data_IF_849014363994
#
_entry.id   IF_849014363994
#
_cell.length_a   1.000
_cell.length_b   1.000
_cell.length_c   1.000
_cell.angle_alpha   90.00
_cell.angle_beta   90.00
_cell.angle_gamma   90.00
#
_symmetry.space_group_name_H-M   'P 1'
#
loop_
_entity.id
_entity.type
_entity.pdbx_description
1 polymer ?
#
# COMPACT_ATOMS: atom_id res chain seq x y z
N UNK A 1 -7.67 16.21 -35.50
CA UNK A 1 -8.84 14.94 -36.15
C UNK A 1 -10.00 15.85 -36.14
N UNK A 2 -10.27 16.29 -38.20
CA UNK A 2 -11.00 16.87 -38.38
C UNK A 2 -12.49 17.06 -38.07
N UNK A 3 -12.96 15.76 -37.85
CA UNK A 3 -14.54 16.35 -36.94
C UNK A 3 -14.90 16.89 -35.99
N UNK A 4 -13.69 16.77 -35.21
CA UNK A 4 -13.88 17.49 -34.11
C UNK A 4 -13.61 19.02 -33.65
N UNK A 5 -13.09 19.81 -34.38
CA UNK A 5 -12.44 20.83 -34.61
C UNK A 5 -13.31 21.61 -35.24
N UNK A 6 -14.39 21.03 -36.06
CA UNK A 6 -15.08 21.78 -37.07
C UNK A 6 -16.85 21.75 -36.89
N UNK A 7 -17.33 20.93 -35.98
CA UNK A 7 -18.22 20.35 -35.34
C UNK A 7 -18.99 19.66 -36.70
N UNK A 8 -20.14 19.13 -36.23
CA UNK A 8 -20.81 18.49 -37.21
C UNK A 8 -21.43 18.86 -38.63
N UNK A 9 -21.86 19.59 -39.01
CA UNK A 9 -22.58 20.09 -39.71
C UNK A 9 -21.24 20.83 -41.15
N UNK A 10 -20.17 21.67 -40.26
CA UNK A 10 -18.84 21.24 -41.11
C UNK A 10 -18.36 20.93 -41.34
N UNK A 11 -17.82 19.95 -40.54
CA UNK A 11 -17.10 18.75 -40.93
C UNK A 11 -17.95 17.71 -42.51
N UNK A 12 -18.90 17.54 -42.24
CA UNK A 12 -19.36 17.48 -43.49
C UNK A 12 -19.29 17.87 -44.73
N UNK A 13 -18.51 19.30 -45.12
CA UNK A 13 -18.51 20.15 -46.27
C UNK A 13 -17.28 19.89 -46.58
N UNK A 14 -16.27 19.50 -45.79
CA UNK A 14 -14.72 19.99 -45.40
C UNK A 14 -14.40 18.01 -45.15
N UNK A 15 -14.47 17.29 -46.38
CA UNK A 15 -13.91 16.11 -46.16
C UNK A 15 -12.22 16.08 -46.29
N UNK A 16 -11.70 15.29 -45.68
CA UNK A 16 -10.06 15.15 -45.52
C UNK A 16 -9.64 15.20 -47.36
N UNK A 17 -8.65 15.56 -48.09
CA UNK A 17 -8.03 15.25 -49.42
C UNK A 17 -7.73 14.07 -49.89
N UNK A 18 -7.69 12.97 -49.03
CA UNK A 18 -7.67 11.54 -49.40
C UNK A 18 -8.62 10.61 -48.59
N UNK A 19 -9.69 10.89 -48.67
CA UNK A 19 -10.90 9.95 -48.16
C UNK A 19 -12.25 10.31 -49.29
N UNK A 20 -12.70 8.88 -49.55
CA UNK A 20 -14.08 8.90 -50.83
C UNK A 20 -15.42 9.73 -49.46
N UNK A 21 -15.90 10.58 -50.71
CA UNK A 21 -16.86 11.59 -50.13
C UNK A 21 -17.79 10.22 -49.50
N UNK A 22 -18.66 9.19 -49.97
CA UNK A 22 -19.39 8.92 -49.74
C UNK A 22 -19.01 8.05 -48.38
N UNK A 23 -17.56 6.94 -48.58
CA UNK A 23 -16.75 7.12 -46.84
C UNK A 23 -16.95 7.36 -45.37
N UNK A 24 -16.90 9.31 -45.97
CA UNK A 24 -16.62 9.91 -45.36
C UNK A 24 -18.47 10.57 -44.30
N UNK A 25 -19.05 10.19 -45.75
CA UNK A 25 -20.53 11.10 -45.15
C UNK A 25 -20.61 9.52 -44.43
N UNK A 26 -20.56 8.30 -44.48
CA UNK A 26 -20.80 6.85 -44.00
C UNK A 26 -20.87 7.45 -42.49
N UNK A 27 -19.01 8.14 -42.11
CA UNK A 27 -18.79 8.32 -41.17
C UNK A 27 -19.21 9.34 -40.36
N UNK A 28 -19.51 10.43 -40.67
CA UNK A 28 -20.07 11.84 -40.13
C UNK A 28 -21.45 10.73 -39.67
N UNK A 29 -22.27 9.96 -40.38
CA UNK A 29 -23.73 9.21 -40.10
C UNK A 29 -23.39 8.61 -38.89
N UNK A 30 -22.55 7.88 -38.97
CA UNK A 30 -21.85 6.93 -37.83
C UNK A 30 -21.75 7.77 -36.23
N UNK A 31 -21.00 9.07 -36.38
CA UNK A 31 -20.46 9.43 -35.14
C UNK A 31 -22.08 10.78 -34.66
N UNK A 32 -22.98 11.11 -35.58
CA UNK A 32 -23.92 11.57 -34.99
C UNK A 32 -25.08 10.54 -34.63
N UNK A 33 -25.10 9.13 -34.95
CA UNK A 33 -26.13 8.29 -34.46
C UNK A 33 -26.09 8.21 -33.05
N UNK A 34 -27.48 8.09 -32.47
CA UNK A 34 -28.07 8.24 -31.39
C UNK A 34 -27.20 6.88 -30.20
N UNK A 35 -27.28 5.96 -31.19
CA UNK A 35 -26.37 4.35 -30.65
C UNK A 35 -25.05 4.53 -29.95
N UNK A 36 -24.51 5.62 -30.70
CA UNK A 36 -22.39 5.68 -30.71
C UNK A 36 -22.42 6.76 -30.12
N UNK A 37 -23.28 8.15 -30.00
CA UNK A 37 -23.23 8.82 -28.60
C UNK A 37 -23.64 8.68 -27.19
N UNK A 38 -24.75 7.42 -27.49
CA UNK A 38 -24.90 6.57 -25.68
C UNK A 38 -23.79 5.87 -25.45
N UNK A 39 -23.45 5.01 -26.47
CA UNK A 39 -22.18 4.34 -25.80
C UNK A 39 -20.80 4.90 -25.81
N UNK A 40 -20.68 6.26 -26.27
CA UNK A 40 -19.18 7.04 -25.79
C UNK A 40 -19.13 7.97 -24.47
N UNK A 41 -20.76 8.59 -24.48
CA UNK A 41 -21.14 9.01 -23.29
C UNK A 41 -20.82 7.60 -21.99
N UNK A 42 -21.29 6.61 -22.27
CA UNK A 42 -20.97 5.48 -21.15
C UNK A 42 -19.87 5.14 -21.45
N UNK A 43 -18.87 5.12 -22.20
CA UNK A 43 -17.55 5.01 -21.85
C UNK A 43 -16.96 5.68 -21.37
N UNK A 44 -17.05 7.36 -22.02
CA UNK A 44 -16.29 8.51 -20.96
C UNK A 44 -16.72 8.17 -19.41
N UNK A 45 -17.79 8.33 -19.01
CA UNK A 45 -18.22 7.78 -17.32
C UNK A 45 -17.50 6.22 -17.41
N UNK A 46 -17.80 5.26 -17.98
CA UNK A 46 -16.85 4.36 -17.25
C UNK A 46 -15.23 4.37 -17.20
N UNK A 47 -14.70 5.24 -18.51
CA UNK A 47 -13.34 5.58 -17.79
C UNK A 47 -12.96 6.73 -16.53
N UNK A 48 -14.31 7.20 -16.31
CA UNK A 48 -14.44 7.92 -14.99
C UNK A 48 -14.15 7.50 -13.98
N UNK A 49 -14.80 6.25 -13.83
CA UNK A 49 -14.66 5.05 -12.56
C UNK A 49 -13.17 4.35 -12.55
N UNK A 50 -12.81 4.45 -13.73
CA UNK A 50 -11.37 3.52 -13.66
C UNK A 50 -10.51 4.18 -12.43
N UNK A 51 -10.00 3.74 -11.53
CA UNK A 51 -8.92 4.28 -10.85
C UNK A 51 -7.64 4.02 -11.12
N UNK A 52 -7.83 3.14 -12.51
CA UNK A 52 -6.40 2.75 -12.84
C UNK A 52 -6.16 3.05 -13.98
N UNK A 53 -5.67 4.35 -14.72
CA UNK A 53 -5.37 4.14 -16.64
C UNK A 53 -4.09 3.66 -16.64
N UNK A 54 -3.89 2.37 -17.04
CA UNK A 54 -2.76 2.13 -17.95
C UNK A 54 -2.45 3.01 -18.97
N UNK A 55 -1.58 4.32 -18.56
CA UNK A 55 -0.40 4.99 -19.48
C UNK A 55 0.56 4.41 -20.03
N UNK A 56 0.16 2.84 -19.52
CA UNK A 56 1.76 2.31 -20.55
C UNK A 56 0.67 2.21 -21.94
N UNK A 57 0.51 3.20 -22.57
CA UNK A 57 0.35 3.32 -23.56
C UNK A 57 2.15 3.01 -24.32
N UNK A 58 2.33 2.07 -25.68
CA UNK A 58 3.77 1.92 -25.38
C UNK A 58 4.39 3.39 -25.64
N UNK A 59 6.34 3.09 -25.37
CA UNK A 59 7.08 3.71 -25.26
C UNK A 59 6.78 4.71 -26.37
N UNK A 60 6.77 6.12 -25.66
CA UNK A 60 6.82 7.51 -26.28
C UNK A 60 8.02 7.29 -27.56
N UNK A 61 7.07 8.48 -28.58
CA UNK A 61 7.92 8.34 -29.84
C UNK A 61 9.27 8.82 -29.39
N UNK A 62 9.72 9.82 -28.62
CA UNK A 62 11.10 10.11 -28.15
C UNK A 62 11.78 8.94 -27.48
N UNK A 63 10.87 7.99 -26.64
CA UNK A 63 12.03 6.50 -26.04
C UNK A 63 12.52 5.83 -26.97
N UNK A 64 11.20 5.59 -28.18
CA UNK A 64 11.81 4.66 -29.41
C UNK A 64 12.92 5.54 -30.27
N UNK A 65 12.73 6.35 -30.26
CA UNK A 65 14.22 7.20 -31.01
C UNK A 65 15.44 7.48 -30.21
N UNK A 66 15.52 7.31 -29.68
CA UNK A 66 16.56 7.42 -28.24
C UNK A 66 17.10 5.69 -28.20
N UNK A 67 16.45 4.78 -28.33
CA UNK A 67 16.69 3.45 -28.23
C UNK A 67 17.02 2.71 -29.50
N UNK A 68 16.72 3.52 -30.78
CA UNK A 68 16.78 3.73 -32.05
C UNK A 68 18.49 3.90 -31.86
N UNK A 69 18.74 5.66 -31.62
CA UNK A 69 20.09 6.04 -31.90
C UNK A 69 21.10 4.90 -30.57
N UNK A 70 20.61 4.64 -29.17
CA UNK A 70 21.39 3.40 -28.94
C UNK A 70 22.16 2.37 -29.53
N UNK A 71 21.09 1.93 -29.80
CA UNK A 71 21.29 0.46 -30.80
C UNK A 71 21.98 1.02 -32.12
N UNK A 72 21.88 2.14 -32.38
CA UNK A 72 23.14 2.60 -33.97
C UNK A 72 24.43 2.44 -33.13
N UNK A 73 24.73 3.31 -32.00
CA UNK A 73 25.74 3.58 -31.24
C UNK A 73 26.26 2.30 -30.63
N UNK A 74 25.70 1.47 -29.91
CA UNK A 74 25.99 0.30 -29.80
C UNK A 74 26.95 -0.40 -30.39
N UNK A 75 26.27 -0.54 -32.18
CA UNK A 75 26.30 -1.30 -33.37
C UNK A 75 27.67 -0.20 -34.17
N UNK A 76 28.08 0.58 -33.47
CA UNK A 76 29.17 1.42 -34.08
C UNK A 76 30.33 1.39 -32.97
N UNK A 77 30.17 0.88 -32.24
CA UNK A 77 31.42 0.90 -30.85
C UNK A 77 32.02 -0.43 -31.26
N UNK A 78 31.04 -1.50 -31.70
CA UNK A 78 32.19 -3.18 -31.94
C UNK A 78 32.62 -3.26 -33.08
N UNK A 79 33.47 -1.92 -34.02
CA UNK A 79 33.81 -2.09 -35.13
C UNK A 79 35.65 -1.39 -35.00
N UNK A 80 36.06 -0.97 -34.01
CA UNK A 80 37.15 -0.94 -33.79
C UNK A 80 37.91 -1.50 -32.50
N UNK A 81 38.38 -2.54 -32.47
CA UNK A 81 39.23 -3.16 -31.67
C UNK A 81 41.08 -3.79 -32.56
N UNK A 82 41.96 -2.74 -32.60
CA UNK A 82 43.22 -2.74 -32.64
C UNK A 82 44.37 -2.52 -33.88
N UNK A 83 44.75 -1.16 -33.35
CA UNK A 83 46.22 -1.24 -33.50
C UNK A 83 46.94 -0.18 -32.37
N UNK A 84 47.28 -0.47 -31.28
CA UNK A 84 48.94 -0.54 -30.82
C UNK A 84 49.67 0.72 -31.14
N UNK A 85 50.16 1.10 -29.93
CA UNK A 85 51.68 1.76 -30.14
C UNK A 85 51.21 3.33 -28.84
N UNK A 86 52.17 2.93 -27.95
CA UNK A 86 53.12 3.85 -27.14
C UNK A 86 52.53 5.07 -26.16
N UNK A 87 52.71 4.89 -25.04
CA UNK A 87 53.29 5.90 -24.18
C UNK A 87 52.44 7.49 -23.73
N UNK A 88 52.06 7.76 -22.53
CA UNK A 88 52.90 8.18 -21.46
C UNK A 88 51.80 8.04 -20.29
N UNK A 89 52.61 7.57 -18.65
CA UNK A 89 52.42 7.49 -17.44
C UNK A 89 52.46 8.65 -16.97
N UNK A 90 51.47 9.53 -16.94
CA UNK A 90 51.06 10.74 -15.53
C UNK A 90 49.73 10.67 -14.73
N UNK A 91 50.28 9.97 -13.42
CA UNK A 91 49.78 9.78 -12.09
C UNK A 91 49.96 10.94 -11.72
N UNK A 92 48.60 11.90 -12.12
CA UNK A 92 47.79 12.71 -10.96
C UNK A 92 46.60 12.63 -9.99
N UNK A 93 47.49 11.39 -8.88
CA UNK A 93 46.78 11.21 -7.51
C UNK A 93 45.67 12.85 -6.89
N UNK A 94 44.55 12.90 -7.38
CA UNK A 94 43.32 13.57 -6.16
C UNK A 94 42.04 13.35 -6.41
N UNK A 95 40.93 13.43 -5.94
CA UNK A 95 40.74 12.43 -4.74
C UNK A 95 39.47 12.24 -5.33
N UNK A 96 38.63 11.01 -4.66
CA UNK A 96 37.38 10.51 -4.66
C UNK A 96 36.25 11.97 -4.49
N UNK A 97 35.80 12.34 -5.74
CA UNK A 97 34.44 13.36 -5.43
C UNK A 97 33.68 12.68 -5.41
N UNK A 98 33.17 12.58 -4.17
CA UNK A 98 31.41 12.37 -4.16
C UNK A 98 30.55 13.02 -4.90
N UNK A 99 30.24 13.03 -6.38
CA UNK A 99 29.64 14.10 -7.17
C UNK A 99 27.96 13.64 -6.76
N UNK A 100 27.57 14.33 -5.57
CA UNK A 100 26.26 14.31 -4.67
C UNK A 100 25.27 14.27 -6.33
N UNK A 101 25.00 13.24 -7.22
CA UNK A 101 24.11 13.26 -7.64
C UNK A 101 22.21 14.30 -7.53
N UNK A 102 22.40 15.29 -8.25
CA UNK A 102 21.50 15.96 -8.31
C UNK A 102 20.18 15.66 -8.65
N UNK A 103 19.29 15.25 -7.53
CA UNK A 103 17.83 14.48 -7.63
C UNK A 103 17.22 14.41 -9.32
N UNK A 104 16.68 13.50 -9.82
CA UNK A 104 16.76 13.17 -10.97
C UNK A 104 15.88 14.42 -11.35
N UNK A 105 14.70 14.42 -10.37
CA UNK A 105 13.55 15.71 -10.49
C UNK A 105 14.44 17.08 -11.00
N UNK A 106 14.94 17.53 -10.70
CA UNK A 106 15.92 18.85 -10.39
C UNK A 106 16.50 19.05 -12.03
N UNK A 107 17.28 17.59 -12.42
CA UNK A 107 18.03 17.34 -13.86
C UNK A 107 17.07 17.26 -14.62
N UNK A 108 15.61 16.99 -14.68
CA UNK A 108 14.09 16.78 -15.26
C UNK A 108 14.03 18.48 -15.85
N UNK A 109 13.37 19.23 -14.46
CA UNK A 109 13.06 20.52 -14.58
C UNK A 109 14.09 21.53 -15.03
N UNK A 110 15.29 21.39 -14.81
CA UNK A 110 16.39 21.80 -15.53
C UNK A 110 16.14 22.17 -17.09
N UNK A 111 16.10 20.70 -17.38
CA UNK A 111 15.92 20.56 -19.17
C UNK A 111 14.99 21.11 -19.56
N UNK A 112 14.04 21.66 -18.73
CA UNK A 112 12.56 22.17 -19.42
C UNK A 112 12.14 23.41 -18.93
N UNK A 113 12.74 23.68 -18.08
CA UNK A 113 12.53 24.94 -17.36
C UNK A 113 13.35 25.74 -17.19
N UNK A 114 14.69 25.66 -17.79
CA UNK A 114 16.08 26.40 -17.22
C UNK A 114 15.91 27.86 -17.23
N UNK A 115 14.80 28.68 -17.93
CA UNK A 115 14.93 30.04 -18.97
C UNK A 115 14.07 30.81 -18.73
N UNK A 116 13.23 30.14 -17.55
CA UNK A 116 11.64 30.60 -17.93
C UNK A 116 11.42 31.69 -16.45
N UNK A 117 11.87 31.02 -15.43
CA UNK A 117 11.07 31.80 -14.17
C UNK A 117 11.83 31.91 -12.88
N UNK A 118 13.59 31.88 -13.06
CA UNK A 118 14.56 31.37 -11.86
C UNK A 118 14.14 30.39 -10.83
N UNK A 119 13.00 29.81 -10.37
CA UNK A 119 12.71 28.69 -9.58
C UNK A 119 13.12 27.65 -9.82
N UNK A 120 13.76 27.20 -10.62
CA UNK A 120 15.17 26.35 -10.84
C UNK A 120 16.58 26.69 -9.58
N UNK A 121 16.97 27.74 -9.79
CA UNK A 121 17.86 28.32 -9.13
C UNK A 121 17.54 27.96 -7.50
N UNK A 122 16.66 28.84 -7.18
CA UNK A 122 15.73 28.23 -5.77
C UNK A 122 15.58 27.01 -5.67
N UNK A 123 14.92 26.18 -6.20
CA UNK A 123 15.14 24.66 -5.97
C UNK A 123 15.85 23.85 -5.63
N UNK A 124 17.79 24.46 -6.25
CA UNK A 124 19.14 24.35 -5.77
C UNK A 124 19.10 24.99 -5.05
N UNK A 125 19.42 25.80 -4.67
CA UNK A 125 19.82 26.58 -3.39
C UNK A 125 19.16 25.95 -1.90
N UNK A 126 17.51 25.25 -1.74
CA UNK A 126 17.03 24.78 -0.85
C UNK A 126 17.83 23.68 -0.86
N UNK A 127 18.21 22.74 -2.13
CA UNK A 127 18.34 21.68 -1.92
C UNK A 127 20.07 21.80 -1.43
N UNK A 128 20.88 22.41 -2.21
CA UNK A 128 22.05 22.77 -1.40
C UNK A 128 22.06 22.05 -0.09
N UNK A 129 21.36 23.59 0.66
CA UNK A 129 21.30 23.82 2.41
C UNK A 129 20.62 22.47 2.59
N UNK A 130 19.82 21.84 1.80
CA UNK A 130 19.40 20.59 3.08
C UNK A 130 20.52 19.81 3.14
N UNK A 131 21.09 19.24 2.03
CA UNK A 131 21.95 18.74 1.87
C UNK A 131 23.06 18.73 3.11
N UNK A 132 23.65 20.42 2.78
CA UNK A 132 24.15 20.67 4.20
C UNK A 132 24.10 20.20 5.52
N UNK A 133 22.56 20.21 5.95
CA UNK A 133 22.23 20.30 7.15
C UNK A 133 21.99 18.36 7.20
N UNK A 134 22.62 17.90 6.47
CA UNK A 134 22.40 16.34 6.31
C UNK A 134 21.12 15.81 5.99
N UNK A 135 20.39 16.44 5.35
CA UNK A 135 18.90 15.87 5.38
C UNK A 135 18.14 16.52 4.02
N UNK A 136 18.91 15.40 3.09
CA UNK A 136 19.04 15.75 1.48
C UNK A 136 17.73 15.87 0.98
N UNK A 137 16.97 16.63 0.65
CA UNK A 137 15.69 16.68 0.28
C UNK A 137 15.45 15.89 -1.28
N UNK A 138 14.35 15.51 -1.16
CA UNK A 138 13.55 14.58 -2.50
C UNK A 138 13.71 15.74 -3.83
N UNK A 139 13.49 15.43 -5.28
CA UNK A 139 13.12 16.68 -6.21
C UNK A 139 11.98 17.15 -5.69
N UNK A 140 11.14 15.70 -5.25
CA UNK A 140 9.89 16.14 -5.24
C UNK A 140 8.82 16.82 -4.45
N UNK A 141 9.89 16.91 -3.44
CA UNK A 141 9.61 17.78 -2.01
C UNK A 141 10.04 18.98 -2.04
N UNK A 142 11.17 19.45 -2.97
CA UNK A 142 11.56 20.63 -3.63
C UNK A 142 10.64 21.21 -4.51
N UNK A 143 10.27 20.71 -5.49
CA UNK A 143 9.08 21.09 -6.43
C UNK A 143 7.76 21.46 -5.91
N UNK A 144 7.28 20.63 -5.01
CA UNK A 144 6.32 21.00 -4.17
C UNK A 144 6.54 22.60 -3.39
N UNK A 145 7.66 22.17 -2.63
CA UNK A 145 7.85 23.68 -1.84
C UNK A 145 8.06 24.68 -2.26
N UNK A 146 8.22 24.77 -3.90
CA UNK A 146 8.78 26.13 -4.90
C UNK A 146 7.75 26.77 -5.43
N UNK A 147 7.46 25.34 -6.15
CA UNK A 147 5.89 25.93 -6.93
C UNK A 147 4.69 25.53 -6.76
N UNK A 148 4.86 25.30 -5.23
CA UNK A 148 3.41 25.20 -4.65
C UNK A 148 2.11 24.12 -5.11
N UNK A 149 2.92 23.36 -5.91
CA UNK A 149 2.22 22.57 -6.76
C UNK A 149 2.36 20.85 -6.44
N UNK A 150 1.44 20.27 -6.26
CA UNK A 150 1.69 18.77 -6.17
C UNK A 150 2.45 18.16 -7.92
N UNK A 151 3.20 17.81 -7.11
CA UNK A 151 4.29 17.08 -8.41
C UNK A 151 2.78 15.92 -9.67
N UNK A 152 2.98 16.52 -10.66
CA UNK A 152 1.87 15.67 -11.13
C UNK A 152 2.09 14.57 -11.74
N UNK A 153 4.05 13.84 -11.46
CA UNK A 153 3.62 12.32 -10.94
C UNK A 153 3.96 11.89 -9.82
N UNK A 154 2.92 11.82 -8.61
CA UNK A 154 3.22 10.88 -7.55
C UNK A 154 3.42 9.56 -8.17
N UNK A 155 4.80 9.22 -7.74
CA UNK A 155 5.11 7.67 -8.15
C UNK A 155 4.54 6.56 -7.43
N UNK A 156 4.00 5.26 -8.23
CA UNK A 156 3.22 4.26 -7.55
C UNK A 156 3.99 3.86 -6.06
N UNK A 157 4.65 3.83 -6.00
CA UNK A 157 5.61 3.28 -4.82
C UNK A 157 5.46 4.08 -3.73
N UNK A 158 5.26 5.44 -4.24
CA UNK A 158 4.91 6.33 -2.72
C UNK A 158 3.79 6.04 -2.18
N UNK A 159 2.84 5.87 -3.44
CA UNK A 159 0.90 5.56 -3.00
C UNK A 159 0.89 4.21 -2.38
N UNK A 160 1.42 3.28 -3.03
CA UNK A 160 1.92 1.97 -1.86
C UNK A 160 2.56 2.14 -0.53
N UNK A 161 3.36 2.83 -1.13
CA UNK A 161 3.86 3.21 1.05
C UNK A 161 2.84 3.73 1.49
N UNK A 162 2.02 4.12 0.98
CA UNK A 162 1.48 5.26 2.47
C UNK A 162 0.23 4.37 2.38
N UNK A 163 -0.24 3.80 1.59
CA UNK A 163 -1.36 2.80 1.82
C UNK A 163 -0.91 1.36 2.52
N UNK A 164 0.04 1.43 2.77
CA UNK A 164 0.67 -0.10 3.75
C UNK A 164 0.98 0.32 5.05
N UNK A 165 1.80 1.91 5.12
CA UNK A 165 1.33 2.22 6.54
C UNK A 165 0.07 2.29 7.37
N UNK A 166 -1.04 2.53 6.34
CA UNK A 166 -1.98 2.87 6.89
C UNK A 166 -2.54 1.11 7.32
N UNK A 167 -2.35 0.34 6.31
CA UNK A 167 -2.60 -1.15 6.94
C UNK A 167 -2.39 -1.57 8.00
N UNK A 168 -0.61 -0.99 8.41
CA UNK A 168 -0.08 -1.17 9.25
C UNK A 168 -0.33 -0.68 10.80
N UNK A 169 -0.93 0.53 10.46
CA UNK A 169 -1.66 1.18 11.18
C UNK A 169 -2.39 0.38 12.14
N UNK A 170 -3.51 0.32 10.88
CA UNK A 170 -5.01 -0.31 11.36
C UNK A 170 -4.56 -2.40 12.04
N UNK A 171 -3.85 -2.40 11.50
CA UNK A 171 -3.05 -3.98 12.04
C UNK A 171 -2.85 -3.72 13.37
N UNK A 172 -2.01 -2.74 13.40
CA UNK A 172 -1.65 -2.50 15.17
C UNK A 172 -3.11 -1.88 16.10
N UNK A 173 -3.76 -1.40 15.76
CA UNK A 173 -5.20 -0.91 16.40
C UNK A 173 -5.55 -2.26 16.89
N UNK A 174 -5.81 -3.04 15.37
CA UNK A 174 -6.79 -4.26 15.95
C UNK A 174 -5.90 -5.64 16.52
N UNK A 175 -4.83 -5.59 17.03
CA UNK A 175 -3.83 -6.39 17.64
C UNK A 175 -3.86 -5.81 18.99
N UNK A 176 -3.99 -4.20 19.37
CA UNK A 176 -3.86 -3.88 20.42
C UNK A 176 -5.74 -4.35 21.15
N UNK A 177 -6.39 -4.18 20.72
CA UNK A 177 -7.93 -4.68 20.69
C UNK A 177 -8.07 -5.54 21.25
N UNK A 178 -7.36 -6.84 20.18
CA UNK A 178 -7.63 -8.12 20.39
C UNK A 178 -6.87 -8.50 22.03
N UNK A 179 -5.98 -7.99 22.19
CA UNK A 179 -5.14 -8.29 22.89
C UNK A 179 -5.73 -7.76 24.29
N UNK A 180 -5.97 -6.44 24.31
CA UNK A 180 -6.91 -6.35 25.39
C UNK A 180 -8.19 -7.29 25.62
N UNK A 181 -8.76 -7.79 24.82
CA UNK A 181 -10.17 -8.95 24.53
C UNK A 181 -9.46 -9.68 25.31
N UNK A 182 -8.31 -10.29 24.87
CA UNK A 182 -7.55 -11.52 25.56
C UNK A 182 -7.67 -11.32 26.92
N UNK A 183 -7.16 -10.71 27.60
CA UNK A 183 -6.95 -10.11 28.83
C UNK A 183 -7.72 -10.17 29.69
N UNK A 184 -8.81 -9.24 29.36
CA UNK A 184 -10.39 -9.52 29.88
C UNK A 184 -10.99 -10.74 29.81
N UNK A 185 -10.59 -11.56 29.13
CA UNK A 185 -11.18 -13.12 29.71
C UNK A 185 -10.67 -14.10 30.17
N UNK A 186 -8.68 -13.72 30.28
CA UNK A 186 -7.98 -14.44 31.19
C UNK A 186 -8.39 -13.90 32.68
N UNK A 187 -8.71 -12.66 33.26
CA UNK A 187 -9.21 -12.05 34.47
C UNK A 187 -10.33 -12.64 34.60
N UNK A 188 -11.14 -12.91 33.67
CA UNK A 188 -12.67 -13.68 34.22
C UNK A 188 -12.54 -14.90 34.06
N UNK A 189 -11.82 -15.78 33.42
CA UNK A 189 -11.43 -17.13 33.77
C UNK A 189 -10.73 -17.84 35.16
N UNK A 190 -9.62 -16.48 35.48
CA UNK A 190 -9.30 -16.77 36.98
C UNK A 190 -10.11 -15.96 37.99
N UNK A 191 -10.91 -15.15 37.80
CA UNK A 191 -11.90 -14.59 39.12
C UNK A 191 -13.08 -16.42 38.80
N UNK A 192 -13.41 -16.80 37.70
CA UNK A 192 -14.21 -18.14 37.74
C UNK A 192 -13.41 -19.36 38.73
N UNK A 193 -12.42 -19.42 37.98
CA UNK A 193 -11.44 -20.58 38.76
C UNK A 193 -11.38 -20.15 40.41
N UNK A 194 -10.89 -18.97 40.89
CA UNK A 194 -11.08 -18.62 42.36
C UNK A 194 -12.46 -19.02 42.91
N UNK A 195 -13.70 -18.87 42.32
CA UNK A 195 -14.91 -19.22 42.87
C UNK A 195 -15.20 -20.51 42.78
N UNK A 196 -15.06 -21.46 41.66
CA UNK A 196 -14.94 -22.82 41.74
C UNK A 196 -14.02 -23.45 43.40
N UNK A 197 -12.76 -22.36 43.45
CA UNK A 197 -12.07 -23.26 44.63
C UNK A 197 -12.74 -23.09 45.71
N UNK A 198 -13.19 -21.95 46.09
CA UNK A 198 -14.35 -21.64 47.16
C UNK A 198 -15.29 -22.70 47.51
N UNK A 199 -16.19 -23.05 46.19
CA UNK A 199 -17.06 -23.75 46.09
C UNK A 199 -16.47 -25.17 46.54
N UNK A 200 -15.62 -25.93 45.67
CA UNK A 200 -14.89 -26.88 46.31
C UNK A 200 -14.38 -27.14 47.84
N UNK A 201 -14.05 -26.26 48.49
CA UNK A 201 -13.74 -26.38 49.92
C UNK A 201 -14.71 -26.43 50.72
N UNK A 202 -15.90 -25.66 50.35
CA UNK A 202 -16.92 -25.17 50.90
C UNK A 202 -17.70 -27.07 50.35
N UNK A 203 -18.16 -27.86 49.59
CA UNK A 203 -18.34 -28.98 49.44
C UNK A 203 -17.39 -29.94 50.46
N UNK A 204 -16.15 -29.69 50.15
CA UNK A 204 -15.39 -30.72 51.09
C UNK A 204 -15.20 -30.78 52.37
N UNK A 205 -16.24 -29.27 53.36
CA UNK A 205 -15.89 -29.20 54.49
C UNK A 205 -17.77 -29.37 54.47
N UNK A 206 -18.21 -29.63 54.03
CA UNK A 206 -19.77 -30.62 54.17
C UNK A 206 -19.73 -31.94 53.68
N UNK A 207 -18.42 -32.43 53.14
CA UNK A 207 -18.64 -33.65 52.70
C UNK A 207 -18.05 -34.55 54.45
N UNK A 208 -16.92 -33.87 54.77
CA UNK A 208 -16.54 -33.63 56.51
C UNK A 208 -17.74 -34.02 57.44
N UNK A 209 -18.83 -33.61 57.32
CA UNK A 209 -19.55 -33.33 58.66
C UNK A 209 -20.59 -34.10 57.94
N UNK A 210 -21.23 -34.56 56.78
CA UNK A 210 -21.90 -35.35 56.59
C UNK A 210 -21.06 -36.91 57.23
N UNK A 211 -19.84 -37.12 56.71
CA UNK A 211 -18.95 -38.32 57.17
C UNK A 211 -19.02 -38.30 58.91
N UNK A 212 -18.85 -37.12 59.48
CA UNK A 212 -19.05 -37.22 61.04
C UNK A 212 -20.56 -37.78 61.65
N UNK A 213 -21.50 -37.35 60.92
CA UNK A 213 -22.94 -37.69 61.43
C UNK A 213 -23.49 -38.76 60.47
N UNK A 214 -23.13 -39.44 59.82
CA UNK A 214 -23.25 -40.88 59.46
C UNK A 214 -22.33 -42.05 60.70
N UNK A 215 -20.86 -41.83 60.74
CA UNK A 215 -20.58 -42.70 62.26
C UNK A 215 -21.54 -42.22 63.54
N UNK A 216 -21.61 -40.97 63.89
CA UNK A 216 -22.45 -40.78 65.24
C UNK A 216 -24.06 -42.12 64.89
N UNK A 217 -24.37 -41.83 63.77
CA UNK A 217 -25.76 -42.34 63.50
C UNK A 217 -25.06 -43.86 63.36
N UNK A 218 -24.77 -44.60 63.08
CA UNK A 218 -24.04 -45.50 62.72
C UNK A 218 -23.65 -46.14 64.22
N UNK A 219 -23.13 -45.42 65.17
CA UNK A 219 -23.16 -45.95 66.49
C UNK A 219 -24.51 -46.12 67.50
N UNK A 220 -25.33 -45.13 67.19
CA UNK A 220 -26.54 -45.20 67.80
C UNK A 220 -27.05 -46.27 67.43
N UNK A 221 -27.23 -46.85 66.12
CA UNK A 221 -27.79 -47.66 65.49
C UNK A 221 -27.24 -49.31 66.53
N UNK A 222 -25.75 -48.98 66.45
CA UNK A 222 -25.33 -50.46 67.78
C UNK A 222 -25.81 -50.49 68.70
N UNK A 223 -25.82 -48.83 69.07
CA UNK A 223 -26.43 -49.14 70.61
C UNK A 223 -27.85 -49.28 70.66
N UNK A 224 -28.43 -49.28 70.02
CA UNK A 224 -30.33 -49.57 69.62
C UNK A 224 -30.03 -50.67 69.22
N UNK A 225 -29.74 -51.91 68.68
CA UNK A 225 -29.72 -52.88 68.59
C UNK A 225 -29.05 -54.10 69.92
N UNK A 226 -28.08 -53.48 70.51
CA UNK A 226 -27.66 -53.92 71.77
C UNK A 226 -28.60 -53.82 72.89
N UNK A 227 -29.55 -52.93 72.86
CA UNK A 227 -30.20 -52.55 73.91
C UNK A 227 -31.90 -53.30 73.13
N UNK A 228 -32.26 -53.57 72.28
CA UNK A 228 -33.01 -54.42 71.69
C UNK A 228 -32.92 -56.00 72.01
N UNK A 229 -31.50 -56.47 71.83
CA UNK A 229 -31.22 -57.48 71.89
C UNK A 229 -31.43 -57.97 73.48
N UNK A 230 -30.64 -56.87 74.39
CA UNK A 230 -31.21 -57.33 75.87
C UNK A 230 -32.54 -57.38 76.52
N UNK A 231 -33.18 -56.32 75.90
CA UNK A 231 -34.58 -56.66 76.55
C UNK A 231 -35.44 -58.03 75.89
N UNK A 232 -34.95 -58.38 74.62
CA UNK A 232 -35.19 -59.64 74.18
C UNK A 232 -34.92 -61.05 74.78
N UNK A 233 -33.18 -60.57 75.29
CA UNK A 233 -33.03 -61.98 75.84
C UNK A 233 -33.17 -62.41 77.22
N UNK A 234 -33.95 -61.29 78.32
CA UNK A 234 -34.18 -60.76 79.58
C UNK A 234 -35.91 -62.18 79.82
N UNK A 235 -36.35 -62.77 78.66
CA UNK A 235 -37.49 -62.87 79.08
C UNK A 235 -37.93 -64.52 78.92
N UNK A 236 -36.56 -65.07 79.10
CA UNK A 236 -36.66 -66.24 79.89
C UNK A 236 -36.42 -67.07 80.83
#
# INVERSE_FOLDING_TARGET
MHYQELGPARARKTPPENINIDDWTRLCDHFESAEFKRQSIANIQNKGKQTYAHTTGGKSCSQRMFEIEKAKHAAADDTTENNDDSGEVENSSQPSNVVEEEPKELRVYADTHKKLDGSWEEMRRIHLEAVEQGNPLSGAKLVRRVLQKAPSYVRKEDLISEREKELEARLETSLADADKQRQEFEDKIKSQQDQIEKQEEKIRGHKVTIDALQASQDSLKEYVESLAAKINGGNT
#
